data_IF_384979496036
#
_entry.id   IF_384979496036
#
_cell.length_a   1.000
_cell.length_b   1.000
_cell.length_c   1.000
_cell.angle_alpha   90.00
_cell.angle_beta   90.00
_cell.angle_gamma   90.00
#
_symmetry.space_group_name_H-M   'P 1'
#
loop_
_entity.id
_entity.type
_entity.pdbx_description
1 polymer ?
#
# COMPACT_ATOMS: atom_id res chain seq x y z
N UNK A 1 1.39 -26.34 -8.48
CA UNK A 1 1.33 -26.03 -7.05
C UNK A 1 -0.16 -25.38 -6.69
N UNK A 2 -1.02 -25.97 -5.75
CA UNK A 2 -2.43 -25.37 -5.96
C UNK A 2 -3.04 -24.27 -5.53
N UNK A 3 -2.22 -23.25 -5.93
CA UNK A 3 -2.52 -21.55 -6.18
C UNK A 3 -3.29 -21.17 -7.70
N UNK A 4 -4.13 -20.35 -7.76
CA UNK A 4 -4.08 -19.79 -9.26
C UNK A 4 -2.87 -18.83 -9.77
N UNK A 5 -2.39 -19.57 -10.72
CA UNK A 5 -1.37 -18.93 -11.69
C UNK A 5 -1.13 -17.55 -11.78
N UNK A 6 -0.17 -17.29 -10.35
CA UNK A 6 0.02 -15.69 -10.99
C UNK A 6 0.16 -15.45 -12.30
N UNK A 7 -0.66 -14.36 -13.17
CA UNK A 7 -0.18 -14.31 -14.51
C UNK A 7 1.19 -13.57 -14.59
N UNK A 8 2.18 -14.08 -15.48
CA UNK A 8 3.46 -13.62 -15.28
C UNK A 8 3.21 -12.29 -15.46
N UNK A 9 2.46 -11.58 -16.00
CA UNK A 9 1.99 -10.26 -16.08
C UNK A 9 1.07 -9.50 -14.90
N UNK A 10 0.98 -8.95 -14.16
CA UNK A 10 0.00 -7.96 -13.02
C UNK A 10 -0.10 -6.43 -14.10
N UNK A 11 -0.92 -6.33 -14.48
CA UNK A 11 -1.66 -5.10 -15.08
C UNK A 11 -1.07 -4.15 -14.26
N UNK A 12 -1.28 -4.43 -12.77
CA UNK A 12 -0.91 -3.03 -11.86
C UNK A 12 0.57 -2.74 -11.79
N UNK A 13 1.55 -3.55 -11.78
CA UNK A 13 2.55 -3.25 -12.01
C UNK A 13 3.54 -2.55 -12.55
N UNK A 14 2.43 -2.20 -14.38
CA UNK A 14 2.96 -1.48 -15.04
C UNK A 14 2.07 0.12 -14.91
N UNK A 15 1.48 -0.29 -13.76
CA UNK A 15 0.26 1.23 -13.56
C UNK A 15 0.90 2.02 -12.42
N UNK A 16 0.90 0.88 -11.59
CA UNK A 16 1.78 1.40 -10.36
C UNK A 16 2.73 2.95 -10.19
N UNK A 17 4.15 2.18 -11.41
CA UNK A 17 5.52 3.12 -11.54
C UNK A 17 4.87 4.63 -12.10
N UNK A 18 4.29 4.40 -12.70
CA UNK A 18 3.49 6.51 -13.59
C UNK A 18 2.97 6.79 -12.45
N UNK A 19 2.02 6.42 -11.91
CA UNK A 19 1.29 6.74 -11.14
C UNK A 19 2.16 7.00 -9.89
N UNK A 20 2.97 6.79 -9.19
CA UNK A 20 3.90 7.29 -8.09
C UNK A 20 4.67 8.23 -8.98
N UNK A 21 5.18 8.46 -10.45
CA UNK A 21 5.85 9.10 -10.52
C UNK A 21 5.39 10.89 -10.70
N UNK A 22 3.60 10.35 -11.14
CA UNK A 22 2.69 11.74 -11.50
C UNK A 22 2.28 12.25 -10.02
N UNK A 23 2.31 11.57 -9.28
CA UNK A 23 2.10 11.94 -8.04
C UNK A 23 3.30 12.47 -7.34
N UNK A 24 4.70 11.98 -7.63
CA UNK A 24 5.58 12.43 -6.56
C UNK A 24 6.34 14.18 -7.75
N UNK A 25 5.33 14.30 -8.92
CA UNK A 25 5.54 15.70 -9.61
C UNK A 25 4.23 16.53 -9.07
N UNK A 26 3.17 16.40 -8.78
CA UNK A 26 2.21 16.87 -8.17
C UNK A 26 2.46 17.56 -7.10
N UNK A 27 2.89 16.58 -6.16
CA UNK A 27 3.62 16.96 -4.53
C UNK A 27 4.55 18.13 -4.67
N UNK A 28 5.45 18.10 -5.47
CA UNK A 28 6.59 18.83 -5.77
C UNK A 28 6.05 20.60 -6.17
N UNK A 29 5.13 20.08 -7.64
CA UNK A 29 4.10 21.27 -7.95
C UNK A 29 3.51 22.35 -6.79
N UNK A 30 2.97 21.78 -5.65
CA UNK A 30 2.32 21.89 -5.03
C UNK A 30 3.01 22.35 -3.75
N UNK A 31 4.35 21.92 -3.30
CA UNK A 31 5.23 21.97 -2.90
C UNK A 31 5.87 23.66 -2.95
N UNK A 32 6.02 23.88 -4.06
CA UNK A 32 6.45 25.03 -4.78
C UNK A 32 5.53 26.64 -4.69
N UNK A 33 4.05 26.02 -4.57
CA UNK A 33 2.77 26.47 -4.11
C UNK A 33 2.63 27.28 -3.14
N UNK A 34 3.93 27.04 -2.33
CA UNK A 34 4.04 28.30 -0.64
C UNK A 34 2.74 28.12 -0.19
N UNK A 35 0.98 27.69 -0.48
CA UNK A 35 0.28 27.75 0.05
C UNK A 35 -0.08 27.02 1.29
N UNK A 36 0.24 26.98 2.64
CA UNK A 36 -0.43 25.79 3.80
C UNK A 36 -1.66 25.28 3.50
N UNK A 37 -2.68 25.49 2.69
CA UNK A 37 -3.66 24.78 2.81
C UNK A 37 -3.43 23.53 1.79
N UNK A 38 -2.69 23.84 0.76
CA UNK A 38 -2.42 22.72 0.07
C UNK A 38 -2.10 21.79 0.38
N UNK A 39 -1.19 21.71 1.60
CA UNK A 39 -0.22 20.86 2.29
C UNK A 39 -1.39 19.82 2.97
N UNK A 40 -2.28 20.63 3.22
CA UNK A 40 -3.61 19.30 3.98
C UNK A 40 -4.60 18.73 2.85
N UNK A 41 -4.62 19.19 2.11
CA UNK A 41 -5.13 18.58 0.68
C UNK A 41 -4.04 17.58 0.55
N UNK A 42 -3.08 17.89 -0.19
CA UNK A 42 -2.25 16.77 -0.76
C UNK A 42 -2.21 15.74 0.60
N UNK A 43 -1.95 15.93 1.97
CA UNK A 43 -1.80 14.85 3.05
C UNK A 43 -2.64 13.52 3.03
N UNK A 44 -4.39 14.69 3.14
CA UNK A 44 -5.70 13.83 3.14
C UNK A 44 -5.54 13.07 1.46
N UNK A 45 -5.43 13.42 0.73
CA UNK A 45 -5.01 13.07 -0.38
C UNK A 45 -4.00 11.38 -0.43
N UNK A 46 -3.05 11.93 -0.18
CA UNK A 46 -2.06 10.85 -0.11
C UNK A 46 -2.34 9.73 0.75
N UNK A 47 -3.47 10.03 1.64
CA UNK A 47 -3.84 9.18 2.92
C UNK A 47 -5.01 8.20 2.52
N UNK A 48 -5.79 8.91 1.25
CA UNK A 48 -6.52 8.47 0.73
C UNK A 48 -6.37 7.09 -0.08
N UNK A 49 -5.64 7.45 -0.88
CA UNK A 49 -4.73 6.46 -1.87
C UNK A 49 -4.39 5.24 -1.50
N UNK A 50 -3.41 6.06 -0.82
CA UNK A 50 -2.34 4.33 0.44
C UNK A 50 -3.41 3.79 0.90
N UNK A 51 -4.63 4.19 2.08
CA UNK A 51 -5.25 3.40 2.10
C UNK A 51 -6.62 2.36 1.12
N UNK A 52 -6.31 3.18 -0.06
CA UNK A 52 -7.56 2.68 -1.23
C UNK A 52 -6.47 1.31 -1.66
N UNK A 53 -5.02 1.64 -2.06
CA UNK A 53 -3.92 0.64 -2.51
C UNK A 53 -3.59 -0.53 -1.56
N UNK A 54 -3.42 -0.04 0.01
CA UNK A 54 -3.54 -0.87 0.68
C UNK A 54 -4.74 -1.64 0.76
N UNK A 55 -6.39 -1.72 0.68
CA UNK A 55 -7.70 -2.24 0.55
C UNK A 55 -7.45 -3.12 -0.80
N UNK A 56 -7.04 -2.50 -2.02
CA UNK A 56 -6.72 -3.46 -3.06
C UNK A 56 -5.94 -4.40 -3.01
N UNK A 57 -4.80 -3.89 -2.48
CA UNK A 57 -3.66 -5.14 -2.37
C UNK A 57 -4.36 -6.20 -1.31
N UNK A 58 -5.05 -5.93 -0.17
CA UNK A 58 -5.80 -6.91 0.81
C UNK A 58 -6.89 -7.72 0.33
N UNK A 59 -7.38 -7.26 -1.04
CA UNK A 59 -8.86 -7.55 -1.70
C UNK A 59 -7.89 -9.53 -2.61
N UNK A 60 -6.90 -8.37 -3.41
CA UNK A 60 -5.69 -9.03 -4.26
C UNK A 60 -5.20 -10.54 -3.24
N UNK A 61 -4.89 -10.14 -2.51
CA UNK A 61 -4.04 -11.48 -1.45
C UNK A 61 -5.28 -12.84 -0.86
N UNK A 62 -6.79 -11.82 -0.83
CA UNK A 62 -7.65 -12.55 -0.17
C UNK A 62 -8.32 -13.56 -1.52
N UNK A 63 -7.98 -12.91 -2.58
CA UNK A 63 -8.82 -13.67 -3.83
C UNK A 63 -7.54 -15.01 -4.62
N UNK A 64 -6.47 -14.43 -4.24
CA UNK A 64 -5.24 -15.41 -4.44
C UNK A 64 -5.40 -16.31 -3.83
N UNK A 65 -5.33 -15.76 -2.37
CA UNK A 65 -5.23 -17.19 -1.02
C UNK A 65 -6.41 -17.83 -1.17
N UNK A 66 -7.69 -17.78 -1.21
CA UNK A 66 -8.99 -18.69 -1.48
C UNK A 66 -9.15 -18.61 -2.84
N UNK A 67 -8.92 -18.70 -3.78
CA UNK A 67 -9.00 -19.36 -5.35
C UNK A 67 -8.19 -20.36 -6.07
N UNK A 68 -8.45 -21.48 -4.98
CA UNK A 68 -7.78 -22.79 -5.55
C UNK A 68 -7.91 -23.51 -6.93
N UNK A 69 -7.15 -23.41 -7.42
CA UNK A 69 -7.73 -24.23 -9.17
C UNK A 69 -8.12 -25.70 -8.87
N UNK A 70 -9.53 -25.71 -9.21
CA UNK A 70 -9.97 -27.27 -9.54
C UNK A 70 -8.70 -28.63 -10.01
N UNK A 71 -7.76 -28.39 -10.82
CA UNK A 71 -7.23 -28.86 -11.30
C UNK A 71 -5.62 -28.79 -10.55
N UNK A 72 -5.56 -28.84 -9.77
CA UNK A 72 -4.13 -28.81 -9.23
C UNK A 72 -3.77 -29.91 -8.66
N UNK A 73 -3.09 -31.04 -8.91
CA UNK A 73 -2.43 -32.55 -8.45
C UNK A 73 -2.25 -32.13 -6.61
N UNK A 74 -2.05 -30.88 -6.36
CA UNK A 74 -1.92 -31.15 -4.88
C UNK A 74 -2.88 -29.82 -4.53
N UNK A 75 -3.78 -30.12 -3.87
CA UNK A 75 -4.96 -29.37 -2.87
C UNK A 75 -4.23 -29.58 -1.07
N UNK A 76 -3.91 -28.54 -0.99
CA UNK A 76 -3.47 -28.52 0.83
C UNK A 76 -4.88 -28.78 1.53
N UNK A 77 -5.51 -29.76 1.90
CA UNK A 77 -6.51 -29.68 2.46
C UNK A 77 -5.64 -29.81 3.88
N UNK A 78 -6.08 -28.91 4.82
CA UNK A 78 -6.15 -29.32 6.31
C UNK A 78 -6.62 -30.78 7.11
N UNK A 79 -6.00 -31.37 8.41
CA UNK A 79 -6.01 -32.56 8.85
C UNK A 79 -7.49 -32.51 8.94
N UNK A 80 -8.55 -31.62 8.89
CA UNK A 80 -10.10 -31.32 8.50
C UNK A 80 -10.84 -31.92 7.39
N UNK A 81 -9.95 -31.53 6.29
CA UNK A 81 -10.30 -31.39 4.66
C UNK A 81 -10.31 -30.48 4.13
N UNK A 82 -10.63 -29.33 4.83
CA UNK A 82 -11.01 -28.07 4.49
C UNK A 82 -9.99 -27.37 3.67
N UNK A 83 -10.03 -26.77 2.73
CA UNK A 83 -8.55 -26.05 1.73
C UNK A 83 -8.13 -24.94 2.11
N UNK A 84 -6.90 -25.07 2.43
CA UNK A 84 -5.97 -24.15 3.46
C UNK A 84 -5.55 -23.07 2.71
N UNK A 85 -5.74 -21.44 3.23
CA UNK A 85 -5.87 -19.85 2.88
C UNK A 85 -4.65 -20.24 2.85
N UNK A 86 -4.23 -19.51 0.88
CA UNK A 86 -2.80 -19.35 1.14
C UNK A 86 -2.14 -17.94 1.95
N UNK A 87 -3.21 -16.83 1.68
CA UNK A 87 -2.94 -15.69 2.12
C UNK A 87 -2.05 -15.25 2.77
N UNK A 88 -0.57 -14.35 2.31
CA UNK A 88 0.24 -14.14 2.88
C UNK A 88 -0.13 -12.84 4.07
N UNK A 89 0.78 -12.88 4.92
CA UNK A 89 0.22 -11.82 5.86
C UNK A 89 0.64 -10.85 5.25
N UNK A 90 -0.44 -9.42 5.45
CA UNK A 90 -0.16 -8.29 4.57
C UNK A 90 0.88 -7.64 5.63
N UNK A 91 0.87 -7.54 7.34
CA UNK A 91 1.85 -7.50 8.02
C UNK A 91 2.48 -8.44 8.66
N UNK A 92 3.92 -8.47 9.00
CA UNK A 92 4.41 -9.37 10.04
C UNK A 92 5.28 -11.42 9.42
N UNK A 93 4.96 -12.01 10.46
CA UNK A 93 5.50 -13.32 9.90
C UNK A 93 4.43 -14.16 10.13
N UNK A 94 4.34 -15.32 8.80
CA UNK A 94 2.96 -16.28 9.07
C UNK A 94 3.44 -17.25 8.52
N UNK A 95 3.78 -18.63 9.03
CA UNK A 95 4.15 -19.48 8.84
C UNK A 95 3.17 -20.34 7.94
N UNK A 96 3.25 -20.82 7.20
CA UNK A 96 2.28 -21.76 5.82
C UNK A 96 2.82 -22.82 5.86
N UNK A 97 2.61 -24.04 6.54
CA UNK A 97 3.05 -25.51 6.38
C UNK A 97 4.35 -25.41 6.82
N UNK A 98 5.57 -25.36 5.95
CA UNK A 98 6.81 -25.82 5.60
C UNK A 98 6.97 -24.33 5.40
N UNK A 99 6.57 -22.81 5.21
CA UNK A 99 7.24 -21.82 4.55
C UNK A 99 7.05 -20.95 5.72
N UNK A 100 7.89 -19.94 6.00
CA UNK A 100 7.29 -19.04 6.71
C UNK A 100 7.54 -17.65 5.65
N UNK A 101 6.26 -16.93 5.75
CA UNK A 101 6.50 -15.79 4.93
C UNK A 101 6.24 -14.25 5.76
N UNK A 102 7.78 -13.49 5.39
CA UNK A 102 7.92 -12.20 6.24
C UNK A 102 7.47 -11.54 5.44
N UNK A 103 6.21 -10.08 5.92
CA UNK A 103 6.19 -9.34 5.20
C UNK A 103 6.68 -8.28 5.98
N UNK A 104 7.08 -7.33 5.68
CA UNK A 104 7.71 -6.42 6.51
C UNK A 104 7.60 -4.85 5.47
N UNK A 105 7.59 -3.45 6.18
CA UNK A 105 7.95 -2.49 5.58
C UNK A 105 9.32 -2.65 5.31
N UNK A 106 9.92 -2.18 4.05
CA UNK A 106 10.70 -1.87 3.44
C UNK A 106 10.86 -0.98 3.52
N UNK A 107 12.63 -0.18 3.18
CA UNK A 107 13.06 1.50 3.14
C UNK A 107 12.14 2.25 2.29
N UNK A 108 11.29 2.01 1.09
CA UNK A 108 10.35 2.50 0.18
C UNK A 108 9.21 3.21 1.13
N UNK A 109 8.62 2.36 1.95
CA UNK A 109 7.65 2.12 3.01
C UNK A 109 8.00 3.38 3.74
N UNK A 110 9.18 3.54 4.88
CA UNK A 110 9.38 3.86 5.11
C UNK A 110 9.69 5.45 4.97
N UNK A 111 10.42 6.00 3.68
CA UNK A 111 10.30 6.99 2.97
C UNK A 111 8.99 7.47 2.46
N UNK A 112 8.12 6.77 2.28
CA UNK A 112 6.20 7.55 2.03
C UNK A 112 5.99 7.97 3.27
N UNK A 113 6.07 7.49 4.44
CA UNK A 113 5.45 7.57 5.84
C UNK A 113 6.54 9.05 6.12
N UNK A 114 7.72 9.26 6.12
CA UNK A 114 8.46 9.96 6.60
C UNK A 114 8.18 11.73 5.17
N UNK A 115 7.95 11.65 4.05
CA UNK A 115 7.06 12.44 2.97
C UNK A 115 5.51 12.39 3.61
N UNK A 116 4.92 11.68 4.09
CA UNK A 116 3.38 12.29 4.44
C UNK A 116 3.97 13.20 5.39
N UNK A 117 4.65 12.60 6.47
CA UNK A 117 4.59 13.36 7.87
C UNK A 117 5.07 14.56 7.67
N UNK A 118 5.78 15.06 6.41
CA UNK A 118 6.64 16.17 6.37
C UNK A 118 5.64 17.37 5.99
N UNK A 119 5.12 16.60 5.19
CA UNK A 119 3.73 17.75 4.67
C UNK A 119 2.41 18.24 5.59
N UNK A 120 2.47 17.27 6.81
CA UNK A 120 1.73 17.46 7.91
C UNK A 120 2.52 18.73 8.90
N UNK A 121 3.73 18.36 9.05
CA UNK A 121 4.48 19.55 9.80
C UNK A 121 4.58 20.85 9.18
N UNK A 122 4.82 20.84 7.49
CA UNK A 122 4.70 22.14 6.87
C UNK A 122 3.42 22.80 6.97
N UNK A 123 2.11 22.11 7.01
CA UNK A 123 0.61 22.52 7.16
C UNK A 123 0.64 23.47 8.54
N UNK A 124 1.71 22.63 9.85
CA UNK A 124 1.13 23.36 10.94
C UNK A 124 2.23 24.35 11.57
N UNK A 125 3.31 24.37 10.34
CA UNK A 125 4.51 25.62 10.51
C UNK A 125 4.02 26.86 9.97
N UNK A 126 3.25 26.07 8.33
CA UNK A 126 2.48 27.72 7.52
C UNK A 126 1.13 28.33 8.68
N UNK A 127 0.40 27.53 9.35
CA UNK A 127 -0.87 28.19 10.30
C UNK A 127 -0.04 29.06 11.65
N UNK A 128 1.14 28.30 11.57
CA UNK A 128 1.84 29.21 12.94
C UNK A 128 2.33 30.96 12.21
N UNK A 129 2.48 31.05 10.92
CA UNK A 129 3.18 31.90 10.21
C UNK A 129 1.93 32.83 10.08
N UNK A 130 0.93 32.68 9.70
CA UNK A 130 -0.75 33.39 9.04
C UNK A 130 -1.24 33.46 10.52
N UNK A 131 -1.37 33.00 11.69
CA UNK A 131 -1.52 33.79 13.04
C UNK A 131 -0.35 34.65 13.83
N UNK A 132 0.60 34.66 13.31
CA UNK A 132 1.90 35.46 13.76
C UNK A 132 1.83 36.82 12.83
N UNK A 133 1.23 36.52 11.59
CA UNK A 133 0.92 37.73 10.93
C UNK A 133 -0.34 38.68 10.81
N UNK A 134 -1.71 38.20 11.26
CA UNK A 134 -2.35 38.67 11.78
C UNK A 134 -3.10 39.51 13.07
N UNK A 135 -1.46 39.31 13.80
CA UNK A 135 -1.63 40.25 15.43
C UNK A 135 -0.66 41.39 15.27
#
# INVERSE_FOLDING_TARGET
MGMKEIPEHMTEFDIFPPVIIAMTILGLLLGFKANYKWYLVWFLLMSVLGAAGMYDFYLWEYDYGHDLNPKAAIKFVDEDGSPMAYQPPLLGTKTILNFTAHSYPLMGAYLMFLGMFSTLAAFFAGLKEEKKGST
#
